data_IF_605540883704
#
_entry.id   IF_605540883704
#
_cell.length_a   1.000
_cell.length_b   1.000
_cell.length_c   1.000
_cell.angle_alpha   90.00
_cell.angle_beta   90.00
_cell.angle_gamma   90.00
#
_symmetry.space_group_name_H-M   'P 1'
#
loop_
_entity.id
_entity.type
_entity.pdbx_description
1 polymer ?
#
# COMPACT_ATOMS: atom_id res chain seq x y z
N UNK A 1 -17.95 0.45 6.62
CA UNK A 1 -19.05 -0.37 5.76
C UNK A 1 -18.44 -1.46 5.01
N UNK A 2 -18.19 -2.28 5.02
CA UNK A 2 -17.56 -3.39 3.91
C UNK A 2 -18.31 -3.80 2.94
N UNK A 3 -18.03 -3.81 1.74
CA UNK A 3 -18.82 -4.64 0.50
C UNK A 3 -17.43 -4.84 -0.11
N UNK A 4 -18.22 -6.66 -0.57
CA UNK A 4 -17.37 -7.41 -1.81
C UNK A 4 -17.89 -6.84 -3.19
N UNK A 5 -17.18 -6.13 -3.66
CA UNK A 5 -17.04 -6.05 -5.33
C UNK A 5 -17.88 -7.41 -6.17
N UNK A 6 -17.40 -8.66 -5.84
CA UNK A 6 -17.90 -9.72 -6.79
C UNK A 6 -19.43 -10.14 -6.32
N UNK A 7 -19.72 -9.48 -4.95
CA UNK A 7 -21.10 -9.85 -4.57
C UNK A 7 -22.11 -8.68 -4.63
N UNK A 8 -21.72 -7.20 -4.75
CA UNK A 8 -22.50 -6.04 -4.42
C UNK A 8 -23.16 -5.86 -5.30
N UNK A 9 -24.27 -6.13 -5.50
CA UNK A 9 -25.44 -4.75 -6.69
C UNK A 9 -24.80 -3.27 -6.66
N UNK A 10 -24.68 -3.11 -8.28
CA UNK A 10 -23.36 -1.53 -8.32
C UNK A 10 -24.74 -0.76 -7.63
N UNK A 11 -26.17 -1.10 -8.24
CA UNK A 11 -26.85 0.45 -7.54
C UNK A 11 -27.00 0.34 -6.02
N UNK A 12 -27.15 -0.53 -5.17
CA UNK A 12 -27.01 -0.25 -3.60
C UNK A 12 -25.44 0.35 -3.24
N UNK A 13 -24.11 0.20 -3.72
CA UNK A 13 -23.05 0.60 -3.55
C UNK A 13 -23.13 2.27 -3.79
N UNK A 14 -23.59 2.51 -4.82
CA UNK A 14 -24.19 3.82 -5.39
C UNK A 14 -24.72 4.79 -4.46
N UNK A 15 -26.13 4.02 -4.03
CA UNK A 15 -27.33 4.62 -3.11
C UNK A 15 -26.18 4.82 -1.84
N UNK A 16 -25.59 3.78 -1.46
CA UNK A 16 -25.07 4.25 -0.49
C UNK A 16 -24.05 4.77 -0.16
N UNK A 17 -23.25 5.31 -0.83
CA UNK A 17 -22.03 6.11 -1.10
C UNK A 17 -23.09 7.37 -1.32
N UNK A 18 -23.45 7.82 -2.13
CA UNK A 18 -24.52 8.94 -2.14
C UNK A 18 -25.32 9.33 -1.13
N UNK A 19 -25.54 8.50 0.14
CA UNK A 19 -26.69 9.02 1.02
C UNK A 19 -25.47 8.79 2.57
N UNK A 20 -24.35 8.52 2.24
CA UNK A 20 -23.15 8.32 3.28
C UNK A 20 -23.25 9.36 3.98
N UNK A 21 -22.64 9.86 5.30
CA UNK A 21 -22.07 11.29 5.72
C UNK A 21 -21.04 11.38 5.50
N UNK A 22 -20.39 12.39 5.63
CA UNK A 22 -19.05 13.04 5.19
C UNK A 22 -18.16 12.17 5.89
N UNK A 23 -18.50 11.71 7.49
CA UNK A 23 -17.44 10.62 8.16
C UNK A 23 -17.56 9.40 8.06
N UNK A 24 -18.15 8.80 7.03
CA UNK A 24 -18.66 7.47 7.19
C UNK A 24 -17.63 6.92 6.50
N UNK A 25 -16.74 5.92 6.34
CA UNK A 25 -16.16 4.80 6.06
C UNK A 25 -16.52 3.90 5.23
N UNK A 26 -16.49 3.28 3.51
CA UNK A 26 -17.11 2.40 2.47
C UNK A 26 -15.84 2.18 2.29
N UNK A 27 -15.77 0.78 2.61
CA UNK A 27 -14.45 -0.22 2.00
C UNK A 27 -15.30 -1.13 0.83
N UNK A 28 -15.10 -1.03 -0.49
CA UNK A 28 -15.21 -2.17 -1.48
C UNK A 28 -13.95 -3.22 -1.67
N UNK A 29 -13.77 -4.27 -1.38
CA UNK A 29 -12.92 -5.34 -1.74
C UNK A 29 -13.01 -5.75 -3.09
N UNK A 30 -12.46 -6.14 -3.46
CA UNK A 30 -12.57 -7.28 -4.71
C UNK A 30 -12.86 -6.64 -5.56
N UNK A 31 -12.41 -5.15 -6.07
CA UNK A 31 -13.25 -4.17 -6.68
C UNK A 31 -12.86 -4.38 -8.00
N UNK A 32 -11.79 -4.94 -8.68
CA UNK A 32 -11.58 -5.53 -10.47
C UNK A 32 -12.80 -5.99 -10.40
N UNK A 33 -14.27 -6.94 -9.68
CA UNK A 33 -14.83 -7.10 -10.13
C UNK A 33 -16.06 -6.89 -10.72
N UNK A 34 -15.82 -5.07 -10.36
CA UNK A 34 -16.90 -4.23 -11.01
C UNK A 34 -16.25 -3.83 -12.26
N UNK A 35 -17.13 -2.94 -13.35
CA UNK A 35 -16.63 -2.05 -14.40
C UNK A 35 -15.67 -1.06 -14.35
N UNK A 36 -15.30 -0.33 -14.56
CA UNK A 36 -14.15 0.03 -14.67
C UNK A 36 -15.10 1.70 -14.33
N UNK A 37 -16.09 2.11 -15.39
CA UNK A 37 -16.89 2.90 -15.81
C UNK A 37 -17.49 3.19 -14.07
N UNK A 38 -18.49 2.21 -13.32
CA UNK A 38 -19.34 1.84 -12.43
C UNK A 38 -17.82 2.15 -11.29
N UNK A 39 -16.59 1.81 -11.41
CA UNK A 39 -15.90 2.29 -9.87
C UNK A 39 -15.30 3.72 -9.95
N UNK A 40 -14.86 4.06 -11.10
CA UNK A 40 -14.68 5.29 -11.58
C UNK A 40 -16.31 6.58 -11.15
N UNK A 41 -17.52 6.04 -11.26
CA UNK A 41 -18.53 6.34 -10.88
C UNK A 41 -18.46 6.78 -9.51
N UNK A 42 -18.13 5.69 -8.95
CA UNK A 42 -18.48 5.56 -7.45
C UNK A 42 -16.90 6.74 -6.69
N UNK A 43 -15.97 6.91 -7.34
CA UNK A 43 -15.21 7.42 -6.72
C UNK A 43 -15.19 9.25 -7.16
N UNK A 44 -15.79 9.47 -8.50
CA UNK A 44 -16.45 10.34 -8.23
C UNK A 44 -17.89 10.80 -7.45
N UNK A 45 -18.93 10.08 -6.64
CA UNK A 45 -19.46 10.36 -6.45
C UNK A 45 -19.47 10.57 -4.64
N UNK A 46 -18.31 9.87 -4.41
CA UNK A 46 -17.95 9.82 -3.41
C UNK A 46 -17.32 11.51 -2.68
N UNK A 47 -16.58 11.81 -3.50
CA UNK A 47 -16.41 13.40 -3.12
C UNK A 47 -15.42 13.34 -1.91
N UNK A 48 -15.87 14.26 -1.13
CA UNK A 48 -15.31 14.34 0.27
C UNK A 48 -15.65 12.95 1.11
N UNK A 49 -16.48 12.09 0.88
CA UNK A 49 -16.49 11.07 1.74
C UNK A 49 -14.91 9.86 1.83
N UNK A 50 -14.88 9.18 2.68
CA UNK A 50 -13.93 8.00 3.30
C UNK A 50 -14.49 6.69 2.30
N UNK A 51 -14.49 6.84 0.75
CA UNK A 51 -13.90 5.41 -0.32
C UNK A 51 -12.51 5.19 -0.26
N UNK A 52 -12.92 3.59 0.07
CA UNK A 52 -11.53 2.98 -0.38
C UNK A 52 -11.85 1.35 -1.14
N UNK A 53 -11.07 1.32 -2.33
CA UNK A 53 -11.51 0.24 -3.21
C UNK A 53 -10.13 -0.14 -2.91
N UNK A 54 -9.89 -2.03 -2.93
CA UNK A 54 -9.07 -2.62 -2.85
C UNK A 54 -8.82 -3.61 -4.02
N UNK A 55 -7.94 -3.77 -4.30
CA UNK A 55 -7.69 -4.65 -5.75
C UNK A 55 -6.89 -5.81 -5.38
N UNK A 56 -7.16 -6.97 -6.37
CA UNK A 56 -5.92 -7.90 -5.84
C UNK A 56 -5.41 -7.54 -7.58
N UNK A 57 -3.81 -7.49 -7.32
CA UNK A 57 -3.29 -7.35 -8.24
C UNK A 57 -3.15 -8.48 -9.14
N UNK A 58 -3.09 -9.51 -8.98
CA UNK A 58 -3.16 -10.98 -9.78
C UNK A 58 -4.71 -10.75 -10.40
N UNK A 59 -5.64 -10.17 -10.17
CA UNK A 59 -6.97 -10.15 -10.82
C UNK A 59 -6.58 -9.01 -11.57
N UNK A 60 -6.33 -7.57 -11.29
CA UNK A 60 -6.55 -6.22 -12.19
C UNK A 60 -5.03 -6.60 -12.62
N UNK A 61 -5.37 -5.02 -13.78
CA UNK A 61 -4.20 -4.06 -14.80
C UNK A 61 -4.42 -2.78 -14.54
N UNK A 62 -3.77 -2.33 -15.33
CA UNK A 62 -3.44 -1.33 -15.68
C UNK A 62 -4.73 -0.53 -16.12
N UNK A 63 -5.45 -0.92 -17.32
CA UNK A 63 -6.45 -0.64 -17.61
C UNK A 63 -7.72 -0.28 -16.57
N UNK A 64 -7.70 -1.15 -15.57
CA UNK A 64 -8.72 -0.61 -14.50
C UNK A 64 -8.46 0.33 -13.36
N UNK A 65 -7.02 0.07 -12.90
CA UNK A 65 -6.75 0.99 -11.93
C UNK A 65 -6.63 2.29 -11.90
N UNK A 66 -6.21 2.68 -13.66
CA UNK A 66 -5.41 4.21 -13.61
C UNK A 66 -6.49 5.11 -13.87
N UNK A 67 -7.83 4.32 -14.79
CA UNK A 67 -8.83 5.81 -14.41
C UNK A 67 -9.33 5.41 -13.69
N UNK A 68 -9.32 4.57 -12.51
CA UNK A 68 -9.61 5.06 -10.73
C UNK A 68 -9.44 5.24 -10.21
N UNK A 69 -8.14 5.44 -10.29
CA UNK A 69 -7.42 6.67 -9.53
C UNK A 69 -7.41 7.72 -10.47
N UNK A 70 -7.07 8.20 -11.11
CA UNK A 70 -7.72 9.41 -12.02
C UNK A 70 -9.15 9.87 -11.09
N UNK A 71 -9.72 9.10 -11.55
CA UNK A 71 -11.18 9.39 -10.89
C UNK A 71 -11.52 9.99 -9.12
N UNK A 72 -10.14 9.21 -8.52
CA UNK A 72 -10.55 9.43 -7.20
C UNK A 72 -10.30 10.82 -7.28
N UNK A 73 -11.03 11.51 -5.36
CA UNK A 73 -11.55 12.76 -5.07
C UNK A 73 -11.29 12.72 -3.50
N UNK A 74 -10.76 13.92 -3.44
CA UNK A 74 -11.03 14.30 -2.07
C UNK A 74 -10.60 13.11 -1.04
N UNK A 75 -11.25 12.40 -0.01
CA UNK A 75 -10.68 11.72 0.84
C UNK A 75 -10.98 9.86 0.53
N UNK A 76 -10.55 9.95 -0.92
CA UNK A 76 -10.86 8.63 -1.67
C UNK A 76 -9.73 7.70 -1.26
N UNK A 77 -9.38 6.58 -1.04
CA UNK A 77 -7.85 5.74 -1.57
C UNK A 77 -8.76 4.67 -2.29
N UNK A 78 -7.15 4.24 -3.80
CA UNK A 78 -7.02 3.27 -4.06
C UNK A 78 -5.97 2.19 -3.25
N UNK A 79 -6.25 0.94 -2.90
CA UNK A 79 -5.44 -0.25 -2.36
C UNK A 79 -4.92 -1.26 -3.70
N UNK A 80 -3.72 -1.69 -3.81
CA UNK A 80 -3.71 -3.09 -4.36
C UNK A 80 -2.49 -3.86 -3.75
N UNK A 81 -3.24 -5.04 -3.73
CA UNK A 81 -2.05 -5.91 -2.63
C UNK A 81 -1.42 -6.93 -3.91
N UNK A 82 -0.54 -7.74 -3.37
CA UNK A 82 0.33 -8.26 -4.32
C UNK A 82 0.49 -7.76 -5.48
N UNK A 83 1.30 -6.42 -5.49
CA UNK A 83 1.78 -5.72 -6.34
C UNK A 83 2.73 -5.89 -7.60
N UNK A 84 3.28 -7.30 -6.83
CA UNK A 84 4.67 -7.52 -7.72
C UNK A 84 4.13 -8.43 -8.77
N UNK A 85 3.03 -8.95 -9.07
CA UNK A 85 2.29 -9.43 -10.64
C UNK A 85 2.29 -8.34 -11.35
N UNK A 86 2.66 -7.16 -11.43
CA UNK A 86 2.30 -6.32 -12.44
C UNK A 86 3.61 -6.00 -12.78
N UNK A 87 3.82 -5.77 -14.01
CA UNK A 87 5.12 -5.13 -14.54
C UNK A 87 5.51 -3.96 -14.38
N UNK A 88 7.03 -3.70 -14.33
CA UNK A 88 7.45 -2.25 -13.77
C UNK A 88 7.18 -1.33 -14.24
N UNK A 89 6.70 -1.35 -15.80
CA UNK A 89 6.36 0.08 -16.29
C UNK A 89 5.12 0.23 -16.03
N UNK A 90 3.75 -0.82 -16.00
CA UNK A 90 2.67 -0.33 -15.48
C UNK A 90 2.47 0.13 -14.38
N UNK A 91 3.52 -0.58 -12.95
CA UNK A 91 3.32 -0.24 -11.54
C UNK A 91 4.06 1.11 -12.07
N UNK A 92 4.71 1.95 -12.54
CA UNK A 92 5.47 2.88 -12.66
C UNK A 92 4.54 4.18 -13.70
N UNK A 93 3.52 3.92 -14.55
CA UNK A 93 2.74 4.80 -14.77
C UNK A 93 1.36 4.91 -13.70
N UNK A 94 0.95 3.97 -12.84
CA UNK A 94 -0.22 3.91 -11.63
C UNK A 94 0.70 4.93 -10.86
N UNK A 95 1.91 4.26 -10.12
CA UNK A 95 1.91 5.67 -9.65
C UNK A 95 2.25 6.87 -9.81
N UNK A 96 2.65 7.11 -10.95
CA UNK A 96 2.92 8.59 -11.47
C UNK A 96 1.18 9.08 -11.97
N UNK A 97 0.01 8.36 -12.24
CA UNK A 97 -0.78 9.21 -11.89
C UNK A 97 -1.81 9.03 -10.72
N UNK A 98 -1.00 8.98 -9.32
CA UNK A 98 -1.54 8.77 -8.21
C UNK A 98 -0.43 9.69 -7.43
N UNK A 99 0.09 10.66 -8.25
CA UNK A 99 1.18 11.45 -7.38
C UNK A 99 0.22 12.57 -6.09
N UNK A 100 -1.28 13.06 -6.10
CA UNK A 100 -1.57 13.40 -5.40
C UNK A 100 -2.58 12.49 -5.26
N UNK A 101 -2.91 11.70 -5.28
CA UNK A 101 -4.13 10.95 -4.44
C UNK A 101 -3.33 9.44 -3.88
N UNK A 102 -4.92 9.49 -2.79
CA UNK A 102 -4.11 8.24 -1.83
C UNK A 102 -4.17 6.79 -2.39
N UNK A 103 -3.00 6.56 -2.91
CA UNK A 103 -2.58 4.99 -3.49
C UNK A 103 -2.26 4.13 -2.37
N UNK A 104 -2.03 3.09 -2.34
CA UNK A 104 -1.24 1.74 -1.30
C UNK A 104 -1.37 0.75 -1.78
N UNK A 105 0.64 0.39 -2.35
CA UNK A 105 0.52 -0.70 -2.94
C UNK A 105 1.25 -1.73 -1.96
N UNK A 106 0.73 -2.66 -1.74
CA UNK A 106 1.65 -3.85 -1.02
C UNK A 106 2.20 -5.14 -1.54
N UNK A 107 3.50 -5.52 -1.53
CA UNK A 107 4.37 -6.27 -1.71
C UNK A 107 5.10 -7.40 -1.26
N UNK A 108 5.26 -8.42 -1.48
CA UNK A 108 5.79 -9.19 -1.06
C UNK A 108 7.20 -9.34 -1.60
N UNK A 109 8.02 -9.18 -0.17
CA UNK A 109 9.70 -8.88 -0.11
C UNK A 109 10.18 -10.03 -0.84
N UNK A 110 10.10 -11.13 -1.02
CA UNK A 110 10.29 -12.70 -1.35
C UNK A 110 10.12 -12.70 -2.98
N UNK A 111 9.32 -11.80 -3.30
CA UNK A 111 8.62 -12.18 -5.23
C UNK A 111 8.99 -10.64 -5.58
N UNK A 112 9.50 -9.44 -4.91
CA UNK A 112 9.93 -8.58 -5.43
C UNK A 112 11.44 -7.75 -5.61
N UNK A 113 11.56 -7.23 -6.72
CA UNK A 113 13.13 -7.14 -6.47
C UNK A 113 13.37 -5.64 -6.23
N UNK A 114 14.32 -5.31 -5.65
CA UNK A 114 14.43 -4.06 -5.06
C UNK A 114 14.87 -2.89 -6.09
N UNK A 115 15.06 -3.42 -6.98
CA UNK A 115 15.08 -2.29 -7.81
C UNK A 115 13.89 -1.71 -8.64
N UNK A 116 12.72 -2.65 -8.25
CA UNK A 116 11.13 -1.91 -8.88
C UNK A 116 10.47 -1.46 -7.64
N UNK A 117 11.09 -1.67 -6.35
CA UNK A 117 10.55 -0.48 -5.80
C UNK A 117 11.35 0.67 -5.49
N UNK A 118 12.80 0.37 -5.48
CA UNK A 118 13.62 1.79 -5.55
C UNK A 118 13.24 2.56 -6.91
N UNK A 119 12.47 2.42 -8.17
CA UNK A 119 12.12 3.39 -8.66
C UNK A 119 10.26 3.47 -8.51
N UNK A 120 9.46 2.63 -7.77
CA UNK A 120 8.22 3.07 -7.43
C UNK A 120 8.74 4.11 -6.31
N UNK A 121 9.49 4.25 -5.32
CA UNK A 121 9.86 4.88 -4.29
C UNK A 121 9.98 6.31 -4.51
N UNK A 122 11.26 6.26 -5.88
CA UNK A 122 11.50 7.76 -6.74
C UNK A 122 10.74 8.51 -7.34
N UNK A 123 9.62 7.55 -7.49
CA UNK A 123 8.12 8.61 -8.33
C UNK A 123 7.37 8.93 -7.19
N UNK A 124 7.21 7.86 -6.49
CA UNK A 124 6.05 8.48 -5.71
C UNK A 124 5.43 9.64 -4.99
N UNK A 125 4.40 9.97 -4.61
CA UNK A 125 3.65 11.56 -4.21
C UNK A 125 3.41 10.97 -3.26
N UNK A 126 3.33 12.20 -1.95
CA UNK A 126 3.74 12.22 -0.62
C UNK A 126 2.51 11.32 -0.33
N UNK A 127 1.26 11.30 -1.06
CA UNK A 127 0.29 10.32 -0.42
C UNK A 127 0.19 9.03 -1.01
N UNK A 128 1.20 8.35 -1.86
CA UNK A 128 1.44 7.10 -2.17
C UNK A 128 2.50 6.47 -1.43
N UNK A 129 1.35 5.43 0.00
CA UNK A 129 2.33 4.21 0.36
C UNK A 129 2.71 3.19 -0.44
N UNK A 130 4.07 2.74 0.15
CA UNK A 130 4.21 1.02 -0.77
C UNK A 130 4.58 0.82 0.72
N UNK A 131 4.13 -0.76 0.58
CA UNK A 131 4.46 -1.62 1.91
C UNK A 131 5.04 -2.60 1.32
N UNK A 132 5.75 -3.40 2.20
CA UNK A 132 6.57 -4.57 1.78
C UNK A 132 6.56 -5.48 3.29
N UNK A 133 5.61 -6.85 3.14
CA UNK A 133 5.44 -7.65 3.83
C UNK A 133 6.78 -8.44 3.40
N UNK A 134 7.05 -9.61 4.10
CA UNK A 134 8.57 -10.56 4.32
C UNK A 134 9.48 -9.78 4.12
N UNK A 135 9.92 -8.68 5.07
CA UNK A 135 10.89 -8.06 4.14
C UNK A 135 12.14 -8.64 4.31
N UNK A 136 12.37 -9.23 5.31
CA UNK A 136 13.36 -10.44 5.79
C UNK A 136 13.68 -11.24 4.39
N UNK A 137 13.12 -11.85 3.50
CA UNK A 137 13.37 -12.31 2.04
C UNK A 137 14.75 -11.27 1.16
N UNK A 138 14.75 -10.07 1.31
CA UNK A 138 15.47 -9.26 0.72
C UNK A 138 17.00 -9.32 1.64
N UNK A 139 18.13 -8.84 1.05
CA UNK A 139 18.94 -8.38 1.48
C UNK A 139 18.94 -6.92 2.10
N UNK A 140 19.40 -7.17 3.21
CA UNK A 140 19.79 -6.09 4.21
C UNK A 140 20.05 -4.79 3.49
N UNK A 141 21.34 -4.73 2.75
CA UNK A 141 21.59 -3.74 2.40
C UNK A 141 20.70 -3.21 1.29
N UNK A 142 19.80 -3.95 0.55
CA UNK A 142 18.83 -3.38 -0.48
C UNK A 142 17.68 -2.37 0.12
N UNK A 143 17.43 -3.24 1.86
CA UNK A 143 16.01 -2.97 2.77
C UNK A 143 16.75 -1.33 3.01
N UNK A 144 18.13 -1.22 3.49
CA UNK A 144 18.87 -0.19 3.91
C UNK A 144 18.45 1.09 3.31
N UNK A 145 19.27 0.47 1.76
CA UNK A 145 18.84 1.70 0.51
C UNK A 145 17.68 2.66 0.17
N UNK A 146 16.63 1.20 0.21
CA UNK A 146 15.20 1.66 0.44
C UNK A 146 14.42 2.69 1.41
N UNK A 147 14.65 2.27 2.46
CA UNK A 147 14.41 3.40 3.82
C UNK A 147 15.20 4.71 3.76
N UNK A 148 16.46 4.61 3.24
CA UNK A 148 17.29 5.62 3.12
C UNK A 148 16.86 6.42 1.61
N UNK A 149 16.14 5.78 0.60
CA UNK A 149 15.59 6.41 -0.46
C UNK A 149 14.31 6.94 -0.08
N UNK A 150 13.47 6.30 0.87
CA UNK A 150 11.94 6.48 1.10
C UNK A 150 11.90 8.12 2.06
N UNK A 151 13.01 8.26 3.49
CA UNK A 151 13.00 9.41 3.54
C UNK A 151 11.97 9.68 4.37
N UNK A 152 11.24 10.99 3.75
CA UNK A 152 9.84 11.26 4.21
C UNK A 152 8.90 10.62 3.55
N UNK A 153 8.74 9.66 2.46
CA UNK A 153 7.67 9.44 1.85
C UNK A 153 7.59 7.66 2.30
N UNK A 154 5.94 7.21 2.42
CA UNK A 154 5.38 6.27 2.89
C UNK A 154 5.47 5.01 2.65
N UNK A 155 6.52 5.10 3.21
CA UNK A 155 7.14 2.97 2.92
C UNK A 155 7.04 2.25 4.44
N UNK A 156 6.74 1.18 4.22
CA UNK A 156 6.03 0.59 5.55
C UNK A 156 7.54 -1.34 5.28
N UNK A 157 7.79 -1.57 5.77
CA UNK A 157 8.36 -2.73 5.97
C UNK A 157 8.20 -3.65 7.50
N UNK A 158 7.53 -5.03 6.86
CA UNK A 158 7.00 -5.76 7.63
C UNK A 158 7.79 -7.14 8.02
N UNK A 159 8.62 -7.19 8.40
CA UNK A 159 9.59 -8.53 9.22
C UNK A 159 8.64 -9.75 9.84
N UNK A 160 8.93 -10.52 9.64
CA UNK A 160 8.48 -11.86 10.22
C UNK A 160 9.84 -12.28 11.88
N UNK A 161 9.41 -11.95 12.96
CA UNK A 161 10.36 -12.14 13.67
C UNK A 161 10.32 -13.73 14.01
N UNK A 162 10.23 -14.43 13.47
CA UNK A 162 10.71 -15.71 13.99
C UNK A 162 11.36 -16.30 12.88
N UNK A 163 11.62 -15.57 11.58
CA UNK A 163 12.52 -15.76 10.23
C UNK A 163 13.73 -14.81 10.45
N UNK A 164 13.23 -13.41 11.41
CA UNK A 164 14.44 -12.44 10.56
C UNK A 164 15.84 -12.10 11.68
N UNK A 165 16.96 -11.50 11.05
CA UNK A 165 17.88 -11.32 11.50
C UNK A 165 17.54 -9.57 12.57
N UNK A 166 17.96 -10.06 13.58
CA UNK A 166 17.84 -8.89 14.86
C UNK A 166 18.57 -7.95 14.40
N UNK A 167 20.04 -8.15 13.39
CA UNK A 167 20.94 -6.98 13.30
C UNK A 167 20.61 -6.33 11.45
N UNK A 168 19.74 -7.17 10.87
CA UNK A 168 19.16 -6.40 9.99
C UNK A 168 17.81 -5.71 10.07
N UNK A 169 16.91 -5.74 11.35
CA UNK A 169 16.13 -5.05 11.33
C UNK A 169 16.88 -3.86 12.24
N UNK A 170 17.75 -3.57 13.11
CA UNK A 170 18.70 -2.99 13.68
C UNK A 170 19.27 -2.03 12.38
N UNK A 171 19.40 -2.76 11.49
CA UNK A 171 20.53 -1.66 10.32
C UNK A 171 19.13 -1.13 9.61
N UNK A 172 17.82 -1.28 9.40
CA UNK A 172 16.81 -0.76 8.77
C UNK A 172 16.52 0.48 9.64
N UNK A 173 16.30 -0.14 11.24
CA UNK A 173 16.31 0.94 11.90
C UNK A 173 16.95 2.27 12.03
N UNK A 174 17.77 2.33 11.99
CA UNK A 174 18.74 3.21 12.25
C UNK A 174 19.00 4.47 11.16
N UNK A 175 18.00 4.05 9.80
CA UNK A 175 18.13 4.90 8.89
C UNK A 175 16.40 4.89 8.51
N UNK A 176 15.64 4.66 9.14
CA UNK A 176 14.10 5.01 9.04
C UNK A 176 14.27 6.58 9.27
N UNK A 177 12.89 7.68 8.13
CA UNK A 177 12.78 8.80 7.89
C UNK A 177 11.70 8.80 9.03
N UNK A 178 10.96 10.24 8.70
CA UNK A 178 10.14 10.26 9.43
C UNK A 178 8.92 9.56 8.69
N UNK A 179 8.54 9.34 7.44
CA UNK A 179 7.71 8.94 6.88
C UNK A 179 7.56 7.29 6.24
N UNK A 180 8.51 6.51 7.27
CA UNK A 180 8.62 5.27 7.16
C UNK A 180 8.31 4.87 8.52
N UNK A 181 8.10 3.23 8.43
CA UNK A 181 7.86 2.46 9.55
C UNK A 181 8.62 0.87 9.21
N UNK A 182 8.67 0.26 10.50
CA UNK A 182 8.99 -1.09 10.38
C UNK A 182 7.87 -1.68 11.61
N UNK A 183 7.24 -2.64 10.86
CA UNK A 183 6.21 -3.43 11.76
C UNK A 183 7.69 -5.02 11.89
N UNK A 184 7.63 -5.68 13.08
CA UNK A 184 7.64 -7.18 13.68
C UNK A 184 6.42 -7.62 13.67
N UNK A 185 6.12 -8.76 12.88
CA UNK A 185 5.39 -10.02 13.34
C UNK A 185 5.77 -11.02 14.15
N UNK A 186 4.84 -11.36 15.35
CA UNK A 186 5.76 -12.60 16.07
C UNK A 186 6.85 -11.79 16.88
N UNK A 187 6.69 -10.50 17.35
CA UNK A 187 7.67 -10.33 17.94
C UNK A 187 8.51 -10.86 19.08
N UNK A 188 7.43 -11.43 19.88
CA UNK A 188 6.88 -12.78 21.24
C UNK A 188 8.15 -13.75 21.03
N UNK A 189 8.49 -13.77 19.71
CA UNK A 189 9.90 -15.26 19.56
C UNK A 189 11.52 -13.75 19.00
N UNK A 190 11.37 -13.25 19.07
CA UNK A 190 12.41 -12.44 18.98
C UNK A 190 13.19 -12.12 20.41
N UNK A 191 14.34 -12.37 20.71
CA UNK A 191 15.46 -11.65 21.87
C UNK A 191 15.13 -10.20 22.31
N UNK A 192 14.29 -10.22 23.77
CA UNK A 192 14.00 -9.02 24.53
C UNK A 192 15.07 -7.82 24.23
N UNK A 193 16.17 -8.37 24.01
CA UNK A 193 17.49 -7.26 24.21
C UNK A 193 17.40 -6.42 23.05
N UNK A 194 17.05 -7.41 21.96
CA UNK A 194 17.03 -6.98 20.42
C UNK A 194 15.93 -5.96 20.33
N UNK A 195 14.74 -6.65 20.87
CA UNK A 195 13.14 -5.73 20.76
C UNK A 195 13.39 -4.22 21.52
N UNK A 196 14.01 -4.40 22.49
CA UNK A 196 14.43 -3.01 23.55
C UNK A 196 15.71 -2.16 22.79
N UNK A 197 16.49 -2.65 21.94
CA UNK A 197 17.39 -2.27 21.08
C UNK A 197 16.56 -1.09 19.82
N UNK A 198 15.76 -2.30 19.28
CA UNK A 198 14.93 -1.80 18.08
C UNK A 198 14.14 -0.32 18.78
N UNK A 199 13.13 -0.85 19.76
CA UNK A 199 12.75 -0.07 20.48
C UNK A 199 13.40 1.55 20.76
N UNK A 200 14.75 1.81 21.20
CA UNK A 200 15.51 2.57 21.17
C UNK A 200 15.57 3.74 19.87
N UNK A 201 15.87 2.74 18.85
CA UNK A 201 16.13 3.11 17.35
C UNK A 201 15.53 3.61 16.91
N UNK A 202 13.71 3.61 16.72
CA UNK A 202 12.64 3.95 16.39
C UNK A 202 12.88 5.20 16.48
N UNK A 203 12.65 5.72 17.94
CA UNK A 203 13.01 7.60 17.66
C UNK A 203 11.37 8.03 18.25
#
# INVERSE_FOLDING_TARGET
MDFNGAQSLVATLRQTVSAAGGNTAISVNTAQSLSVSELAGLMQLAGGKQLSLSFNGAQSHLGILQPVVNASTGNSSVSMNTSQTWGDADLLALVRAATSKALSLDFNGAQTLATTLRQLISVAGASTAISVNTAQAMPSADLVSLMQLAAAKALSLAFNGAQSDSTTIQAVASVAGAGTSIGVNTAQVVPTASLVALARAAG
#
